data_IF_919698657949
#
_entry.id   IF_919698657949
#
_cell.length_a   1.000
_cell.length_b   1.000
_cell.length_c   1.000
_cell.angle_alpha   90.00
_cell.angle_beta   90.00
_cell.angle_gamma   90.00
#
_symmetry.space_group_name_H-M   'P 1'
#
loop_
_entity.id
_entity.type
_entity.pdbx_description
1 polymer ?
#
# COMPACT_ATOMS: atom_id res chain seq x y z
N UNK A 1 0.11 48.12 -13.16
CA UNK A 1 1.34 48.68 -13.72
C UNK A 1 2.33 47.76 -13.19
N UNK A 2 3.42 47.17 -14.10
CA UNK A 2 4.44 46.04 -13.62
C UNK A 2 3.81 44.81 -13.34
N UNK A 3 3.47 43.34 -14.14
CA UNK A 3 4.76 43.16 -15.27
C UNK A 3 5.05 41.87 -14.28
N UNK A 4 5.07 41.07 -14.73
CA UNK A 4 6.52 39.67 -13.91
C UNK A 4 6.01 38.20 -14.46
N UNK A 5 5.84 37.96 -15.23
CA UNK A 5 5.86 36.81 -16.05
C UNK A 5 6.50 35.57 -16.07
N UNK A 6 6.53 34.44 -15.18
CA UNK A 6 7.54 33.14 -15.19
C UNK A 6 6.91 32.28 -16.57
N UNK A 7 8.23 32.11 -17.09
CA UNK A 7 8.30 31.25 -18.19
C UNK A 7 7.95 29.85 -17.84
N UNK A 8 7.17 28.98 -18.49
CA UNK A 8 7.52 27.34 -19.18
C UNK A 8 7.96 27.33 -19.74
N UNK A 9 9.14 26.95 -19.62
CA UNK A 9 10.35 26.05 -20.48
C UNK A 9 10.02 24.69 -20.68
N UNK A 10 9.81 24.77 -22.20
CA UNK A 10 9.43 23.49 -22.79
C UNK A 10 10.82 23.12 -23.75
N UNK A 11 11.07 21.94 -23.23
CA UNK A 11 12.39 21.36 -24.08
C UNK A 11 11.78 20.62 -25.17
N UNK A 12 12.94 20.43 -26.45
CA UNK A 12 12.12 19.82 -27.88
C UNK A 12 12.87 18.65 -27.76
N UNK A 13 12.05 17.84 -28.12
CA UNK A 13 12.27 16.50 -28.61
C UNK A 13 13.65 16.50 -29.81
N UNK A 14 14.54 15.67 -29.88
CA UNK A 14 15.17 15.53 -30.74
C UNK A 14 16.05 14.38 -31.13
N UNK A 15 14.84 13.82 -32.02
CA UNK A 15 15.66 12.36 -32.59
C UNK A 15 17.06 12.31 -33.28
N UNK A 16 17.68 10.83 -32.92
CA UNK A 16 18.99 10.66 -33.63
C UNK A 16 18.41 9.09 -33.58
N UNK A 17 18.16 9.33 -34.66
CA UNK A 17 17.96 7.50 -35.05
C UNK A 17 19.94 7.38 -36.13
N UNK A 18 20.39 6.25 -35.19
CA UNK A 18 21.72 5.88 -35.42
C UNK A 18 21.41 3.81 -35.88
N UNK A 19 21.60 3.77 -37.03
CA UNK A 19 21.62 2.35 -37.79
C UNK A 19 22.57 1.71 -36.98
N UNK A 20 21.44 -0.09 -36.50
CA UNK A 20 22.38 -0.86 -35.88
C UNK A 20 22.88 -1.76 -37.57
N UNK A 21 24.35 -1.51 -37.72
CA UNK A 21 24.84 -2.57 -38.60
C UNK A 21 25.37 -3.80 -37.89
N UNK A 22 24.63 -4.91 -38.40
CA UNK A 22 24.69 -6.42 -37.80
C UNK A 22 25.87 -6.96 -38.51
N UNK A 23 26.75 -7.49 -37.38
CA UNK A 23 28.11 -8.36 -37.33
C UNK A 23 27.94 -9.78 -36.64
N UNK A 24 27.70 -10.43 -37.62
CA UNK A 24 27.36 -12.02 -36.73
C UNK A 24 28.81 -12.26 -36.36
N UNK A 25 28.52 -13.14 -35.27
CA UNK A 25 29.52 -13.83 -35.03
C UNK A 25 29.51 -14.51 -33.20
N UNK A 26 29.06 -16.16 -33.49
CA UNK A 26 28.77 -16.87 -31.97
C UNK A 26 29.40 -16.58 -30.91
N UNK A 27 28.82 -17.26 -30.01
CA UNK A 27 29.81 -17.83 -29.25
C UNK A 27 29.25 -17.75 -27.05
N UNK A 28 28.72 -19.04 -26.71
CA UNK A 28 28.32 -18.91 -25.56
C UNK A 28 28.83 -17.86 -24.75
N UNK A 29 28.10 -16.98 -23.90
CA UNK A 29 28.66 -16.44 -22.98
C UNK A 29 27.32 -16.80 -20.93
N UNK A 30 28.39 -17.90 -20.71
CA UNK A 30 27.78 -18.73 -19.41
C UNK A 30 28.39 -16.66 -18.10
N UNK A 31 27.62 -16.15 -17.75
CA UNK A 31 27.80 -15.21 -17.11
C UNK A 31 26.52 -14.25 -16.40
N UNK A 32 26.50 -15.16 -15.04
CA UNK A 32 26.17 -14.28 -13.94
C UNK A 32 27.04 -14.85 -12.95
N UNK A 33 28.00 -14.44 -11.55
CA UNK A 33 27.37 -12.90 -11.33
C UNK A 33 28.51 -11.77 -11.21
N UNK A 34 28.08 -10.32 -11.10
CA UNK A 34 29.29 -9.49 -10.81
C UNK A 34 29.11 -8.71 -12.04
N UNK A 35 28.44 -8.95 -13.16
CA UNK A 35 28.21 -7.99 -14.27
C UNK A 35 27.46 -6.34 -13.89
N UNK A 36 28.27 -5.34 -14.15
CA UNK A 36 27.98 -3.94 -13.67
C UNK A 36 26.87 -3.38 -15.11
N UNK A 37 26.35 -4.44 -15.93
CA UNK A 37 24.97 -4.05 -16.41
C UNK A 37 24.60 -5.52 -17.28
N UNK A 38 23.42 -5.66 -17.26
CA UNK A 38 23.00 -6.63 -17.96
C UNK A 38 21.68 -6.17 -19.03
N UNK A 39 22.41 -6.65 -20.06
CA UNK A 39 21.33 -5.88 -21.27
C UNK A 39 20.64 -7.51 -21.46
N UNK A 40 18.96 -7.41 -21.60
CA UNK A 40 18.51 -8.22 -21.76
C UNK A 40 18.34 -9.07 -23.42
N UNK A 41 18.50 -10.07 -24.58
CA UNK A 41 18.32 -10.39 -25.52
C UNK A 41 17.24 -9.50 -26.41
N UNK A 42 17.50 -9.48 -27.24
CA UNK A 42 16.39 -8.72 -27.90
C UNK A 42 15.12 -9.69 -28.23
N UNK A 43 14.29 -9.58 -28.16
CA UNK A 43 12.97 -10.37 -28.27
C UNK A 43 12.32 -10.75 -27.08
N UNK A 44 10.54 -11.24 -27.05
CA UNK A 44 10.33 -11.91 -26.58
C UNK A 44 10.79 -13.09 -25.59
N UNK A 45 11.22 -13.82 -24.52
CA UNK A 45 11.61 -14.95 -24.13
C UNK A 45 10.92 -16.38 -24.27
N UNK A 46 11.02 -17.12 -25.21
CA UNK A 46 10.55 -17.82 -25.78
C UNK A 46 10.51 -19.27 -24.88
N UNK A 47 11.76 -19.18 -24.22
CA UNK A 47 12.31 -20.59 -23.63
C UNK A 47 12.23 -20.64 -21.90
N UNK A 48 11.88 -19.08 -21.34
CA UNK A 48 11.60 -18.86 -19.72
C UNK A 48 10.33 -19.81 -19.53
N UNK A 49 9.57 -20.39 -19.73
CA UNK A 49 8.42 -21.31 -19.56
C UNK A 49 8.38 -22.52 -20.42
N UNK A 50 8.06 -23.75 -19.91
CA UNK A 50 7.91 -24.78 -20.28
C UNK A 50 6.68 -24.78 -21.97
N UNK A 51 5.96 -23.36 -21.21
CA UNK A 51 4.50 -23.44 -22.82
C UNK A 51 4.09 -22.27 -22.39
N UNK A 52 3.49 -21.56 -23.54
CA UNK A 52 2.97 -20.52 -23.60
C UNK A 52 1.56 -20.56 -24.07
N UNK A 53 0.44 -19.74 -24.44
CA UNK A 53 -1.09 -19.38 -24.76
C UNK A 53 -0.48 -19.05 -26.05
N UNK A 54 -1.44 -18.77 -27.37
CA UNK A 54 -1.76 -18.58 -28.53
C UNK A 54 -2.22 -17.04 -28.41
N UNK A 55 -1.37 -15.96 -28.68
CA UNK A 55 -1.51 -15.01 -28.74
C UNK A 55 -1.50 -14.26 -30.38
N UNK A 56 -2.66 -13.57 -30.22
CA UNK A 56 -2.47 -12.76 -31.75
C UNK A 56 -1.53 -12.29 -32.23
N UNK A 57 -0.92 -11.54 -33.65
CA UNK A 57 0.13 -11.67 -34.20
C UNK A 57 0.62 -9.56 -33.46
N UNK A 58 1.38 -9.50 -33.00
CA UNK A 58 2.46 -8.57 -32.93
C UNK A 58 1.96 -8.28 -31.42
N UNK A 59 1.16 -9.48 -30.51
CA UNK A 59 1.04 -9.28 -29.05
C UNK A 59 2.11 -10.46 -28.35
N UNK A 60 2.44 -10.81 -27.45
CA UNK A 60 3.66 -11.21 -26.61
C UNK A 60 2.32 -12.40 -26.09
N UNK A 61 2.72 -13.39 -26.25
CA UNK A 61 2.09 -14.47 -25.97
C UNK A 61 1.99 -14.73 -23.81
N UNK A 62 1.32 -15.16 -23.69
CA UNK A 62 1.36 -15.62 -21.95
C UNK A 62 1.53 -16.61 -21.70
N UNK A 63 2.68 -16.76 -20.87
CA UNK A 63 3.14 -17.58 -20.20
C UNK A 63 2.10 -18.99 -19.69
N UNK A 64 2.44 -20.06 -20.07
CA UNK A 64 1.40 -20.99 -19.03
C UNK A 64 2.24 -21.35 -17.76
N UNK A 65 2.00 -21.10 -16.73
CA UNK A 65 2.46 -21.30 -14.86
C UNK A 65 2.09 -22.53 -14.50
N UNK A 66 3.25 -23.03 -15.00
CA UNK A 66 3.55 -24.90 -14.14
C UNK A 66 4.25 -24.55 -12.56
N UNK A 67 3.54 -25.07 -11.98
CA UNK A 67 4.23 -25.27 -10.25
C UNK A 67 4.63 -26.58 -10.17
N UNK A 68 5.69 -26.72 -10.37
CA UNK A 68 6.42 -28.15 -9.76
C UNK A 68 6.63 -29.03 -8.54
N UNK A 69 5.59 -28.04 -7.61
CA UNK A 69 5.64 -28.75 -6.44
C UNK A 69 4.35 -29.33 -6.16
N UNK A 70 3.26 -29.01 -6.97
CA UNK A 70 1.92 -29.25 -6.79
C UNK A 70 1.79 -30.20 -8.34
N UNK A 71 2.56 -29.91 -9.18
CA UNK A 71 2.88 -30.81 -10.30
C UNK A 71 1.35 -30.01 -11.26
N UNK A 72 1.07 -29.08 -11.54
CA UNK A 72 0.08 -28.33 -12.03
C UNK A 72 -0.09 -27.53 -13.14
N UNK A 73 -0.57 -26.81 -14.31
CA UNK A 73 -0.44 -25.79 -14.76
C UNK A 73 -1.64 -24.53 -14.02
N UNK A 74 -1.78 -23.90 -14.08
CA UNK A 74 -2.00 -22.73 -13.36
C UNK A 74 -3.42 -22.95 -14.70
N UNK A 75 -4.93 -22.18 -14.48
CA UNK A 75 -5.77 -22.85 -15.47
C UNK A 75 -6.08 -21.02 -15.83
N UNK A 76 -5.59 -20.77 -17.39
CA UNK A 76 -5.71 -19.54 -17.72
C UNK A 76 -6.68 -18.73 -17.50
N UNK A 77 -7.95 -18.95 -17.17
CA UNK A 77 -8.59 -18.34 -16.48
C UNK A 77 -8.68 -17.12 -15.39
N UNK A 78 -7.33 -18.05 -14.51
CA UNK A 78 -7.04 -17.47 -12.56
C UNK A 78 -5.78 -16.65 -13.40
N UNK A 79 -4.82 -16.74 -14.55
CA UNK A 79 -3.68 -16.26 -15.00
C UNK A 79 -4.16 -14.87 -16.01
N UNK A 80 -5.40 -14.78 -16.84
CA UNK A 80 -5.26 -14.12 -17.94
C UNK A 80 -5.33 -12.85 -17.75
N UNK A 81 -4.49 -11.88 -17.81
CA UNK A 81 -4.39 -10.77 -18.00
C UNK A 81 -5.79 -9.90 -18.39
N UNK A 82 -6.39 -10.52 -19.43
CA UNK A 82 -7.56 -9.36 -20.07
C UNK A 82 -8.78 -9.76 -18.98
N UNK A 83 -8.90 -11.05 -18.55
CA UNK A 83 -10.31 -11.44 -17.53
C UNK A 83 -10.08 -11.80 -16.17
N UNK A 84 -8.83 -10.82 -15.55
CA UNK A 84 -8.57 -10.79 -14.08
C UNK A 84 -10.10 -10.31 -13.50
N UNK A 85 -10.67 -10.61 -12.69
CA UNK A 85 -11.70 -8.78 -12.51
C UNK A 85 -10.76 -7.81 -11.48
N UNK A 86 -12.00 -6.61 -12.35
CA UNK A 86 -10.71 -5.26 -12.32
C UNK A 86 -11.48 -5.01 -10.52
N UNK A 87 -12.32 -5.81 -9.95
CA UNK A 87 -12.83 -5.48 -8.54
C UNK A 87 -12.96 -6.45 -7.59
N UNK A 88 -12.84 -6.23 -6.18
CA UNK A 88 -12.90 -6.91 -5.56
C UNK A 88 -14.07 -7.64 -5.15
N UNK A 89 -14.75 -8.34 -5.40
CA UNK A 89 -16.20 -9.19 -4.68
C UNK A 89 -15.84 -9.43 -3.41
N UNK A 90 -14.76 -9.61 -2.75
CA UNK A 90 -14.70 -9.73 -0.92
C UNK A 90 -15.63 -8.90 -0.21
N UNK A 91 -16.57 -9.46 0.66
CA UNK A 91 -17.35 -8.29 1.89
C UNK A 91 -16.56 -7.50 2.16
N UNK A 92 -16.89 -6.60 2.60
CA UNK A 92 -16.08 -5.67 3.73
C UNK A 92 -16.50 -5.96 4.55
N UNK A 93 -15.84 -5.78 5.66
CA UNK A 93 -15.57 -6.62 7.24
C UNK A 93 -15.58 -5.10 7.78
N UNK A 94 -16.44 -5.11 8.92
CA UNK A 94 -16.33 -4.08 10.12
C UNK A 94 -16.26 -4.85 11.50
N UNK A 95 -15.33 -4.03 12.64
CA UNK A 95 -16.06 -4.54 13.95
C UNK A 95 -17.18 -4.19 14.18
N UNK A 96 -17.72 -5.24 15.25
CA UNK A 96 -19.00 -5.14 15.95
C UNK A 96 -18.93 -3.57 16.65
N UNK A 97 -20.27 -3.06 16.22
CA UNK A 97 -20.76 -1.94 17.39
C UNK A 97 -20.90 -2.14 18.53
N UNK A 98 -20.26 -1.55 19.61
CA UNK A 98 -20.48 -1.99 20.97
C UNK A 98 -21.32 -1.28 21.25
N UNK A 99 -22.33 -0.51 20.63
CA UNK A 99 -23.58 -0.07 20.51
C UNK A 99 -24.77 -0.09 19.83
N UNK A 100 -25.93 -0.60 19.77
CA UNK A 100 -26.72 -0.80 18.92
C UNK A 100 -27.62 0.72 18.73
N UNK A 101 -27.01 1.80 17.92
CA UNK A 101 -27.54 2.47 17.91
C UNK A 101 -28.70 2.55 16.55
N UNK A 102 -29.64 3.80 16.99
CA UNK A 102 -30.57 3.85 15.39
C UNK A 102 -29.50 4.45 14.17
N UNK A 103 -29.65 4.13 12.79
CA UNK A 103 -29.13 4.91 12.07
C UNK A 103 -28.75 6.79 12.36
N UNK A 104 -30.05 7.17 12.62
CA UNK A 104 -29.76 8.59 12.95
C UNK A 104 -29.12 8.95 14.42
N UNK A 105 -29.03 8.07 15.42
CA UNK A 105 -27.83 8.43 16.22
C UNK A 105 -26.62 7.84 15.89
N UNK A 106 -26.30 7.16 14.68
CA UNK A 106 -24.75 6.80 14.24
C UNK A 106 -24.63 8.05 13.28
N UNK A 107 -25.34 8.88 12.75
CA UNK A 107 -25.31 9.59 11.85
C UNK A 107 -24.23 11.04 12.81
N UNK A 108 -25.95 11.40 13.71
CA UNK A 108 -25.33 12.25 15.15
C UNK A 108 -24.20 12.05 15.53
N UNK A 109 -23.62 10.65 16.16
CA UNK A 109 -22.29 10.63 16.52
C UNK A 109 -21.04 11.20 15.80
N UNK A 110 -21.19 10.42 14.01
CA UNK A 110 -20.07 10.78 13.54
C UNK A 110 -20.38 11.93 13.18
N UNK A 111 -21.53 12.70 12.89
CA UNK A 111 -20.79 14.54 12.90
C UNK A 111 -20.28 15.08 14.28
N UNK A 112 -20.27 14.37 15.54
CA UNK A 112 -20.04 15.35 16.60
C UNK A 112 -18.84 15.45 16.26
N UNK A 113 -18.37 13.73 16.51
CA UNK A 113 -16.85 13.36 16.12
C UNK A 113 -15.94 13.63 15.48
N UNK A 114 -16.56 14.24 14.46
CA UNK A 114 -15.92 14.72 12.81
C UNK A 114 -15.66 16.58 13.03
N UNK A 115 -16.64 17.03 14.02
CA UNK A 115 -16.80 18.39 14.42
C UNK A 115 -15.51 18.82 15.57
N UNK A 116 -15.37 17.81 16.23
CA UNK A 116 -14.25 17.45 17.69
C UNK A 116 -13.29 17.66 17.04
N UNK A 117 -12.77 16.51 16.11
CA UNK A 117 -11.25 16.07 15.57
C UNK A 117 -11.23 17.28 15.01
N UNK A 118 -12.12 17.86 14.22
CA UNK A 118 -11.59 19.37 13.05
C UNK A 118 -11.14 20.48 14.41
N UNK A 119 -11.68 20.42 15.15
CA UNK A 119 -11.48 21.35 16.22
C UNK A 119 -9.88 21.44 16.88
N UNK A 120 -9.90 19.79 17.86
CA UNK A 120 -8.71 18.95 18.13
C UNK A 120 -7.46 19.57 16.69
N UNK A 121 -7.39 19.47 15.80
CA UNK A 121 -6.69 19.30 14.29
C UNK A 121 -6.47 20.83 14.51
N UNK A 122 -7.64 22.08 14.22
CA UNK A 122 -7.10 23.18 13.59
C UNK A 122 -7.58 24.12 14.80
N UNK A 123 -7.16 23.97 16.35
CA UNK A 123 -7.86 25.15 17.53
C UNK A 123 -6.40 24.82 17.90
N UNK A 124 -5.65 25.59 18.70
CA UNK A 124 -4.99 26.35 19.60
C UNK A 124 -5.05 25.56 21.22
N UNK A 125 -6.03 24.74 21.66
CA UNK A 125 -6.08 24.25 23.00
C UNK A 125 -4.84 22.90 23.15
N UNK A 126 -4.80 22.93 22.17
CA UNK A 126 -3.52 21.31 21.87
C UNK A 126 -2.04 21.54 20.91
N UNK A 127 -1.41 21.87 21.89
CA UNK A 127 -0.12 22.15 21.85
C UNK A 127 0.60 20.91 20.79
N UNK A 128 1.31 21.35 19.66
CA UNK A 128 2.13 19.95 19.03
C UNK A 128 1.72 18.98 18.55
N UNK A 129 2.10 19.37 17.26
CA UNK A 129 1.21 17.87 16.18
C UNK A 129 1.12 16.23 16.23
N UNK A 130 1.86 16.38 16.98
CA UNK A 130 1.80 14.50 18.01
C UNK A 130 1.08 14.28 18.76
N UNK A 131 0.74 15.18 19.14
CA UNK A 131 -0.25 15.29 20.73
C UNK A 131 -1.64 15.90 20.09
N UNK A 132 -1.70 16.83 19.50
CA UNK A 132 -2.89 16.75 18.11
C UNK A 132 -3.37 15.34 17.37
N UNK A 133 -2.52 14.77 16.96
CA UNK A 133 -3.15 14.01 16.19
C UNK A 133 -3.27 12.67 17.05
N UNK A 134 -2.86 12.63 18.24
CA UNK A 134 -2.98 11.57 19.57
C UNK A 134 -4.47 11.77 19.82
N UNK A 135 -4.87 13.11 20.27
CA UNK A 135 -5.93 13.43 20.95
C UNK A 135 -7.08 13.52 19.53
N UNK A 136 -6.82 13.49 18.59
CA UNK A 136 -7.77 13.24 17.55
C UNK A 136 -8.05 11.64 16.81
N UNK A 137 -7.39 11.00 17.10
CA UNK A 137 -7.53 9.33 17.43
C UNK A 137 -8.16 8.95 18.33
N UNK A 138 -7.95 9.68 19.31
CA UNK A 138 -8.64 9.71 20.80
C UNK A 138 -9.76 9.82 20.47
N UNK A 139 -10.75 10.56 20.34
CA UNK A 139 -11.87 10.82 20.02
C UNK A 139 -12.10 10.07 18.45
N UNK A 140 -12.07 9.88 17.45
CA UNK A 140 -12.02 9.22 16.79
C UNK A 140 -12.10 7.98 16.31
N UNK A 141 -11.93 7.36 17.39
CA UNK A 141 -11.91 5.87 18.06
C UNK A 141 -13.43 5.53 18.45
N UNK A 142 -13.94 6.21 18.90
CA UNK A 142 -15.34 6.23 19.19
C UNK A 142 -16.42 6.11 18.21
N UNK A 143 -16.00 6.39 16.56
CA UNK A 143 -16.61 6.79 15.53
C UNK A 143 -16.52 5.27 15.32
N UNK A 144 -15.24 4.61 15.13
CA UNK A 144 -15.41 3.74 14.64
C UNK A 144 -15.39 2.46 15.43
N UNK A 145 -16.17 2.52 16.83
CA UNK A 145 -16.92 1.70 18.19
C UNK A 145 -18.02 1.70 18.05
N UNK A 146 -18.93 2.87 17.91
CA UNK A 146 -20.35 3.21 17.74
C UNK A 146 -20.99 2.92 16.17
N UNK A 147 -20.42 3.68 15.39
CA UNK A 147 -20.58 3.60 14.18
C UNK A 147 -19.85 2.98 12.91
N UNK A 148 -19.01 2.13 12.87
CA UNK A 148 -17.99 1.63 12.21
C UNK A 148 -18.22 1.89 10.46
N UNK A 149 -19.43 1.11 10.03
CA UNK A 149 -19.95 1.59 8.55
C UNK A 149 -19.58 2.78 8.11
N UNK A 150 -19.81 3.88 8.78
CA UNK A 150 -19.83 5.16 8.51
C UNK A 150 -18.49 5.80 8.45
N UNK A 151 -17.75 5.17 9.00
CA UNK A 151 -16.36 5.47 9.52
C UNK A 151 -15.36 5.68 8.58
N UNK A 152 -15.31 5.04 6.99
CA UNK A 152 -14.59 5.36 5.82
C UNK A 152 -15.14 6.23 5.08
N UNK A 153 -16.59 6.45 4.81
CA UNK A 153 -17.07 8.03 4.38
C UNK A 153 -16.74 9.39 5.27
N UNK A 154 -16.46 9.03 6.60
CA UNK A 154 -16.13 10.41 7.62
C UNK A 154 -14.71 10.37 7.09
N UNK A 155 -13.41 9.10 7.07
CA UNK A 155 -12.27 9.62 7.11
C UNK A 155 -11.98 10.38 5.53
N UNK A 156 -12.81 9.79 4.29
CA UNK A 156 -12.66 10.63 3.15
C UNK A 156 -13.07 12.12 3.26
N UNK A 157 -14.10 12.31 3.91
CA UNK A 157 -14.75 13.53 4.25
C UNK A 157 -13.27 14.80 4.98
N UNK A 158 -13.15 14.20 6.11
CA UNK A 158 -11.90 14.74 6.83
C UNK A 158 -10.91 14.72 6.28
N UNK A 159 -10.28 13.74 5.06
CA UNK A 159 -9.10 14.19 4.45
C UNK A 159 -9.18 14.79 3.53
N UNK A 160 -10.50 15.04 2.96
CA UNK A 160 -10.41 15.88 1.46
C UNK A 160 -10.10 17.64 2.04
N UNK A 161 -11.46 17.09 2.98
CA UNK A 161 -11.92 19.10 4.07
C UNK A 161 -10.38 19.54 4.33
N UNK A 162 -9.62 18.50 5.33
CA UNK A 162 -8.61 19.07 5.40
C UNK A 162 -7.60 19.51 4.96
N UNK A 163 -7.49 19.19 3.66
CA UNK A 163 -6.38 19.14 2.16
C UNK A 163 -5.40 18.51 2.46
N UNK A 164 -5.59 17.27 3.82
CA UNK A 164 -4.26 16.25 3.77
C UNK A 164 -3.57 15.42 2.57
N UNK A 165 -4.86 15.08 1.64
CA UNK A 165 -4.57 15.07 0.50
C UNK A 165 -5.28 15.50 -0.89
N UNK A 166 -5.36 15.10 -1.76
CA UNK A 166 -5.79 15.37 -2.90
C UNK A 166 -7.24 14.34 -2.44
N UNK A 167 -8.50 14.84 -3.47
CA UNK A 167 -9.82 14.28 -3.58
C UNK A 167 -10.23 12.91 -3.72
N UNK A 168 -9.34 12.51 -4.58
CA UNK A 168 -8.91 11.22 -5.49
C UNK A 168 -8.15 10.36 -4.49
N UNK A 169 -7.16 10.54 -4.03
CA UNK A 169 -6.22 9.93 -3.20
C UNK A 169 -6.56 9.85 -1.68
N UNK A 170 -7.53 10.66 -1.06
CA UNK A 170 -8.28 10.28 -0.04
C UNK A 170 -9.43 9.53 -0.55
N UNK A 171 -9.93 9.21 -1.34
CA UNK A 171 -10.77 8.16 -1.45
C UNK A 171 -10.22 6.70 -1.81
N UNK A 172 -8.95 6.96 -2.48
CA UNK A 172 -7.83 5.58 -2.51
C UNK A 172 -7.59 5.34 -0.85
N UNK A 173 -6.98 6.23 -0.37
CA UNK A 173 -6.27 5.88 0.81
C UNK A 173 -7.56 5.16 1.99
N UNK A 174 -8.71 5.86 1.94
CA UNK A 174 -10.06 5.72 2.65
C UNK A 174 -11.30 4.97 2.50
N UNK A 175 -11.42 5.06 1.25
CA UNK A 175 -12.78 4.36 1.02
C UNK A 175 -12.66 3.09 1.49
N UNK A 176 -14.30 2.48 1.54
CA UNK A 176 -14.59 1.29 1.90
C UNK A 176 -13.76 -0.03 1.45
N UNK A 177 -13.88 -0.05 0.53
CA UNK A 177 -13.63 -1.10 -0.65
C UNK A 177 -11.60 -1.16 -0.98
N UNK A 178 -11.27 -0.31 -0.29
CA UNK A 178 -9.49 0.44 0.33
C UNK A 178 -9.20 -0.34 0.99
N UNK A 179 -8.64 0.82 1.78
CA UNK A 179 -8.12 0.75 3.00
C UNK A 179 -8.99 1.34 4.32
N UNK A 180 -10.22 1.59 4.06
CA UNK A 180 -10.96 2.58 5.08
C UNK A 180 -11.95 1.51 6.00
N UNK A 181 -12.25 0.37 5.60
CA UNK A 181 -12.09 -0.50 6.11
C UNK A 181 -11.30 -1.23 7.46
N UNK A 182 -10.48 -1.52 6.80
CA UNK A 182 -9.25 -1.69 7.12
C UNK A 182 -8.36 -0.56 8.56
N UNK A 183 -8.53 0.46 8.21
CA UNK A 183 -8.54 1.62 8.87
C UNK A 183 -9.48 1.76 10.13
N UNK A 184 -10.95 1.27 9.65
CA UNK A 184 -11.69 1.47 10.79
C UNK A 184 -11.38 0.28 11.68
N UNK A 185 -11.24 -0.88 11.77
CA UNK A 185 -11.08 -2.04 12.19
C UNK A 185 -9.54 -1.44 13.38
N UNK A 186 -8.38 -1.27 12.63
CA UNK A 186 -7.32 -0.27 13.36
C UNK A 186 -7.62 0.64 14.39
N UNK A 187 -8.47 1.62 14.01
CA UNK A 187 -8.95 2.88 14.72
C UNK A 187 -9.94 2.23 16.06
N UNK A 188 -10.86 1.25 15.63
CA UNK A 188 -11.63 0.83 16.87
C UNK A 188 -11.25 -0.56 17.77
N UNK A 189 -9.74 -1.23 17.66
CA UNK A 189 -9.26 -1.95 18.30
C UNK A 189 -7.66 -1.36 18.74
N UNK A 190 -7.09 -0.21 18.34
CA UNK A 190 -5.89 -0.20 18.76
C UNK A 190 -5.93 0.85 19.87
N UNK A 191 -4.50 0.42 20.69
CA UNK A 191 -4.50 1.86 22.15
C UNK A 191 -3.78 2.90 21.10
N UNK A 192 -4.76 3.98 20.76
CA UNK A 192 -4.49 5.12 20.42
C UNK A 192 -3.74 6.25 20.74
N UNK A 193 -4.02 6.22 22.41
CA UNK A 193 -3.04 6.65 23.33
C UNK A 193 -2.31 6.36 23.69
N UNK A 194 -1.89 5.21 23.21
CA UNK A 194 -0.47 4.49 23.78
C UNK A 194 0.57 4.54 22.39
N UNK A 195 1.55 3.60 22.11
CA UNK A 195 2.14 3.38 21.10
C UNK A 195 1.92 3.18 20.22
N UNK A 196 0.19 2.58 19.83
CA UNK A 196 -0.49 2.32 18.43
C UNK A 196 -0.44 3.48 17.93
N UNK A 197 -0.81 4.53 18.70
CA UNK A 197 -1.33 5.95 18.57
C UNK A 197 -0.31 6.28 17.52
N UNK A 198 0.86 6.29 18.41
CA UNK A 198 2.35 6.96 18.18
C UNK A 198 2.64 6.73 16.56
N UNK A 199 2.56 5.12 16.58
CA UNK A 199 3.27 4.46 15.18
C UNK A 199 2.14 5.00 14.07
N UNK A 200 0.62 5.15 14.25
CA UNK A 200 -0.38 5.65 13.60
C UNK A 200 -0.31 6.63 13.41
N UNK A 201 -0.14 7.99 13.71
CA UNK A 201 0.53 9.08 13.64
C UNK A 201 1.44 9.23 12.49
N UNK A 202 2.45 8.97 13.13
CA UNK A 202 3.91 8.41 12.30
C UNK A 202 3.54 8.27 10.82
N UNK A 203 3.02 7.29 10.74
CA UNK A 203 2.56 6.16 9.44
C UNK A 203 1.93 7.64 8.72
N UNK A 204 0.73 8.19 9.13
CA UNK A 204 0.20 9.59 8.52
C UNK A 204 1.18 10.57 7.39
N UNK A 205 1.85 10.76 8.63
CA UNK A 205 2.78 11.65 8.62
C UNK A 205 4.16 11.26 9.34
N UNK A 206 5.67 11.35 9.27
CA UNK A 206 6.38 11.73 10.10
C UNK A 206 6.21 13.32 10.56
N UNK A 207 5.90 14.54 10.33
CA UNK A 207 5.90 15.35 10.52
C UNK A 207 4.62 15.60 12.00
N UNK A 208 3.78 14.36 12.15
CA UNK A 208 2.81 14.68 13.27
C UNK A 208 3.61 13.96 14.37
N UNK A 209 3.84 12.98 14.45
CA UNK A 209 4.53 12.26 15.39
C UNK A 209 5.94 11.54 14.92
N UNK A 210 7.01 11.70 15.58
CA UNK A 210 8.51 10.84 15.72
C UNK A 210 8.30 9.34 15.79
N UNK A 211 8.90 8.35 14.45
CA UNK A 211 8.76 7.14 14.50
C UNK A 211 8.83 6.20 15.48
N UNK A 212 8.42 5.92 16.47
CA UNK A 212 8.65 5.31 17.91
C UNK A 212 9.65 4.25 17.38
N UNK A 213 10.27 3.85 18.36
CA UNK A 213 11.72 2.91 18.91
C UNK A 213 10.86 1.54 18.80
N UNK A 214 11.79 0.83 18.02
CA UNK A 214 11.28 -0.90 18.11
C UNK A 214 11.39 -1.30 19.78
N UNK A 215 10.83 -1.90 20.45
CA UNK A 215 10.77 -2.45 21.89
C UNK A 215 11.62 -3.92 21.41
N UNK A 216 12.95 -3.94 22.61
CA UNK A 216 13.98 -5.00 22.23
C UNK A 216 13.20 -5.81 22.37
N UNK A 217 13.35 -7.21 21.36
CA UNK A 217 12.88 -8.48 22.08
C UNK A 217 13.31 -9.26 22.55
N UNK A 218 13.12 -9.89 23.93
CA UNK A 218 14.06 -10.57 24.33
C UNK A 218 13.54 -12.00 24.04
N UNK A 219 14.65 -12.31 23.41
CA UNK A 219 14.29 -14.11 23.10
C UNK A 219 14.65 -14.59 23.76
N UNK A 220 15.07 -14.58 25.38
CA UNK A 220 15.50 -15.75 26.32
C UNK A 220 14.04 -16.18 27.16
N UNK A 221 14.75 -17.63 26.30
CA UNK A 221 13.48 -19.14 26.50
C UNK A 221 12.14 -19.02 25.47
N UNK A 222 11.90 -18.33 24.43
CA UNK A 222 11.26 -18.60 23.15
C UNK A 222 11.93 -19.80 22.68
N UNK A 223 13.39 -19.87 23.07
CA UNK A 223 13.82 -21.12 22.26
C UNK A 223 13.85 -22.22 23.11
N UNK A 224 13.54 -23.33 23.16
CA UNK A 224 14.01 -24.66 24.02
C UNK A 224 15.38 -24.90 24.00
N UNK A 225 16.00 -24.29 22.87
CA UNK A 225 17.17 -25.29 23.08
C UNK A 225 18.43 -23.72 22.44
N UNK A 226 19.55 -23.26 23.24
CA UNK A 226 20.04 -22.38 22.97
C UNK A 226 21.13 -22.73 21.18
N UNK A 227 20.70 -21.40 20.50
CA UNK A 227 21.12 -21.22 19.12
C UNK A 227 22.46 -21.86 18.87
N UNK A 228 22.45 -22.99 17.93
CA UNK A 228 23.42 -23.96 17.65
C UNK A 228 24.85 -22.98 17.42
N UNK A 229 26.02 -23.77 18.27
CA UNK A 229 27.21 -22.86 17.71
C UNK A 229 27.94 -22.63 16.62
N UNK A 230 27.58 -23.58 15.85
CA UNK A 230 27.96 -24.25 14.33
C UNK A 230 26.63 -24.22 13.51
N UNK A 231 26.10 -23.37 13.19
CA UNK A 231 24.87 -23.28 12.54
C UNK A 231 25.37 -23.50 10.57
N UNK A 232 25.36 -24.69 9.74
CA UNK A 232 26.01 -24.50 8.85
C UNK A 232 24.59 -24.40 8.09
N UNK A 233 24.85 -23.12 6.94
CA UNK A 233 23.88 -22.96 5.91
C UNK A 233 23.33 -24.09 5.34
N UNK A 234 22.09 -24.55 4.67
CA UNK A 234 21.78 -25.52 4.16
C UNK A 234 22.06 -24.98 2.60
N UNK A 235 22.26 -26.51 2.09
CA UNK A 235 22.78 -26.51 0.78
C UNK A 235 21.77 -25.64 0.03
N UNK A 236 21.71 -24.75 -1.09
CA UNK A 236 20.86 -24.27 -1.91
C UNK A 236 20.02 -25.33 -2.85
N UNK A 237 18.56 -25.47 -2.92
CA UNK A 237 18.21 -26.17 -3.73
C UNK A 237 18.12 -26.49 -5.43
#
# INVERSE_FOLDING_TARGET
MAIGCSIMAVVPLLAQYTLAQAGYGGGASTGIPGVSSFVAPAGYPTSAFSSYYPSPSGQEPQPALYDPVLNITFPRNLTNPDTIPLNDPDPVYYPQPIANLSTAAQQAVIKSILSEVSEIINGSSIQGNCSKCIAALSVAKSAAQLAPSLVPAAMVALCTSSGFHSASTCAEDFEASTFGAIWTQVLGLADVAGLDGQYICSSLSTSFCPAPGVSPLNMTGLFPKPKPANAKKPAAS
#
